data_IF_755671305710
#
_entry.id   IF_755671305710
#
_cell.length_a   1.000
_cell.length_b   1.000
_cell.length_c   1.000
_cell.angle_alpha   90.00
_cell.angle_beta   90.00
_cell.angle_gamma   90.00
#
_symmetry.space_group_name_H-M   'P 1'
#
loop_
_entity.id
_entity.type
_entity.pdbx_description
1 polymer ?
#
# COMPACT_ATOMS: atom_id res chain seq x y z
N UNK A 1 10.80 38.51 -13.82
CA UNK A 1 11.13 37.68 -13.76
C UNK A 1 10.93 36.93 -13.18
N UNK A 2 10.71 36.75 -13.28
CA UNK A 2 10.55 35.74 -13.27
C UNK A 2 10.04 35.27 -12.65
N UNK A 3 9.76 34.47 -12.94
CA UNK A 3 9.29 33.85 -12.67
C UNK A 3 9.08 33.14 -12.11
N UNK A 4 9.78 33.03 -11.95
CA UNK A 4 9.89 31.94 -11.71
C UNK A 4 8.76 31.32 -10.72
N UNK A 5 7.60 31.50 -10.76
CA UNK A 5 6.76 30.88 -10.34
C UNK A 5 6.02 29.82 -9.65
N UNK A 6 7.00 28.80 -10.22
CA UNK A 6 7.09 27.45 -9.46
C UNK A 6 6.87 27.26 -8.37
N UNK A 7 7.71 28.49 -7.70
CA UNK A 7 7.78 28.34 -6.06
C UNK A 7 6.40 28.75 -5.56
N UNK A 8 5.80 28.37 -4.20
CA UNK A 8 4.86 28.65 -3.75
C UNK A 8 4.94 29.45 -2.26
N UNK A 9 4.78 30.40 -1.60
CA UNK A 9 5.39 30.84 -0.76
C UNK A 9 4.38 31.21 0.55
N UNK A 10 3.10 29.86 0.55
CA UNK A 10 2.15 30.15 1.28
C UNK A 10 2.26 29.06 2.07
N UNK A 11 2.99 29.89 3.14
CA UNK A 11 3.05 28.75 4.25
C UNK A 11 1.55 27.73 4.83
N UNK A 12 0.64 28.59 4.86
CA UNK A 12 -0.71 27.70 5.00
C UNK A 12 -1.03 27.02 3.91
N UNK A 13 -0.49 26.62 2.80
CA UNK A 13 -1.60 25.77 2.14
C UNK A 13 -0.25 24.54 2.11
N UNK A 14 0.76 25.17 2.30
CA UNK A 14 1.93 24.25 2.69
C UNK A 14 1.55 22.95 3.66
N UNK A 15 1.30 24.06 5.07
CA UNK A 15 0.87 23.03 6.20
C UNK A 15 -0.45 22.01 5.69
N UNK A 16 -1.40 22.85 5.38
CA UNK A 16 -2.26 22.02 5.01
C UNK A 16 -1.99 20.61 4.04
N UNK A 17 -0.94 20.68 3.06
CA UNK A 17 -0.50 19.59 1.80
C UNK A 17 -0.01 18.34 3.17
N UNK A 18 1.19 19.34 3.55
CA UNK A 18 1.72 18.00 4.49
C UNK A 18 1.04 17.33 5.78
N UNK A 19 -0.10 18.10 6.45
CA UNK A 19 -0.97 17.45 7.15
C UNK A 19 -1.50 16.38 6.28
N UNK A 20 -2.28 16.30 4.99
CA UNK A 20 -2.82 15.72 4.03
C UNK A 20 -1.84 14.63 4.05
N UNK A 21 -0.91 14.79 3.66
CA UNK A 21 0.17 13.54 2.98
C UNK A 21 0.68 12.58 4.38
N UNK A 22 1.08 13.44 6.16
CA UNK A 22 0.86 12.75 6.91
C UNK A 22 -0.70 11.76 7.13
N UNK A 23 -1.61 12.18 6.95
CA UNK A 23 -2.65 11.90 7.09
C UNK A 23 -3.29 10.15 6.44
N UNK A 24 -2.83 10.42 4.89
CA UNK A 24 -3.13 9.60 3.64
C UNK A 24 -2.15 9.17 3.16
N UNK A 25 -1.04 8.76 3.89
CA UNK A 25 0.39 7.86 3.50
C UNK A 25 0.98 7.46 4.67
N UNK A 26 1.48 6.30 4.25
CA UNK A 26 2.88 5.91 5.24
C UNK A 26 3.75 5.56 4.87
N UNK A 27 5.17 4.77 5.89
CA UNK A 27 5.79 4.50 5.14
C UNK A 27 6.25 3.03 5.58
N UNK A 28 7.36 2.16 4.70
CA UNK A 28 7.39 0.97 4.65
C UNK A 28 7.63 -0.08 6.38
N UNK A 29 8.53 1.35 7.05
CA UNK A 29 9.15 0.54 8.35
C UNK A 29 7.66 1.02 9.32
N UNK A 30 7.17 1.98 9.11
CA UNK A 30 5.77 2.33 10.04
C UNK A 30 4.82 1.23 9.77
N UNK A 31 4.42 0.79 8.64
CA UNK A 31 3.39 -0.56 8.21
C UNK A 31 3.85 -1.45 9.06
N UNK A 32 5.29 -1.89 8.68
CA UNK A 32 6.03 -3.25 9.38
C UNK A 32 5.49 -3.35 10.55
N UNK A 33 5.83 -2.18 11.72
CA UNK A 33 5.82 -1.83 13.07
C UNK A 33 4.05 -2.43 13.17
N UNK A 34 2.62 -1.42 12.31
CA UNK A 34 1.45 -2.03 12.57
C UNK A 34 1.54 -3.25 12.11
N UNK A 35 1.74 -4.48 11.53
CA UNK A 35 1.40 -5.56 11.53
C UNK A 35 2.03 -6.30 12.77
N UNK A 36 3.74 -6.24 12.83
CA UNK A 36 3.89 -6.39 13.53
C UNK A 36 3.05 -6.46 15.53
N UNK A 37 2.83 -5.13 15.94
CA UNK A 37 2.13 -5.31 16.53
C UNK A 37 0.65 -5.53 16.60
N UNK A 38 0.20 -6.04 15.89
CA UNK A 38 -1.22 -6.46 15.43
C UNK A 38 -2.58 -5.45 16.00
N UNK A 39 -1.78 -4.37 15.08
CA UNK A 39 -3.06 -3.38 14.74
C UNK A 39 -4.32 -4.19 13.86
N UNK A 40 -5.54 -3.70 14.18
CA UNK A 40 -6.10 -4.67 13.56
C UNK A 40 -7.69 -3.31 12.85
N UNK A 41 -7.05 -2.32 12.80
CA UNK A 41 -8.26 -1.15 12.01
C UNK A 41 -7.67 -1.08 10.78
N UNK A 42 -6.51 -2.15 10.14
CA UNK A 42 -5.96 -2.05 8.41
C UNK A 42 -6.36 -3.23 7.55
N UNK A 43 -6.87 -2.18 6.67
CA UNK A 43 -7.36 -3.65 5.47
C UNK A 43 -5.67 -3.10 4.80
N UNK A 44 -4.42 -4.01 4.29
CA UNK A 44 -3.38 -3.85 3.43
C UNK A 44 -4.45 -4.22 1.79
N UNK A 45 -3.81 -3.68 0.98
CA UNK A 45 -4.33 -3.95 -0.11
C UNK A 45 -3.33 -3.61 -1.00
N UNK A 46 -3.12 -4.77 -1.84
CA UNK A 46 -2.40 -4.84 -3.09
C UNK A 46 -2.88 -4.39 -4.47
N UNK A 47 -2.42 -3.59 -5.15
CA UNK A 47 -3.81 -3.12 -6.34
C UNK A 47 -2.63 -4.17 -7.44
N UNK A 48 -1.38 -4.42 -7.54
CA UNK A 48 -0.67 -4.68 -8.75
C UNK A 48 -1.35 -6.11 -8.90
N UNK A 49 -0.90 -6.86 -10.54
CA UNK A 49 -1.47 -8.34 -11.21
C UNK A 49 -1.55 -9.31 -10.06
N UNK A 50 -2.36 -10.26 -10.35
CA UNK A 50 -2.54 -11.21 -9.67
C UNK A 50 -1.96 -12.17 -9.31
N UNK A 51 -0.62 -12.19 -10.73
CA UNK A 51 0.18 -13.14 -10.62
C UNK A 51 1.57 -12.25 -10.29
N UNK A 52 1.61 -11.06 -9.57
CA UNK A 52 2.96 -10.60 -9.07
C UNK A 52 2.57 -10.84 -7.78
N UNK A 53 1.19 -10.59 -7.21
CA UNK A 53 1.02 -10.61 -5.61
C UNK A 53 1.13 -12.49 -5.20
N UNK A 54 1.27 -13.24 -6.35
CA UNK A 54 1.07 -14.62 -5.94
C UNK A 54 2.66 -14.99 -5.51
N UNK A 55 3.50 -14.28 -6.61
CA UNK A 55 5.08 -14.28 -6.20
C UNK A 55 5.40 -13.65 -4.88
N UNK A 56 4.90 -12.78 -3.96
CA UNK A 56 5.08 -12.73 -3.00
C UNK A 56 4.33 -10.99 -2.93
N UNK A 57 4.47 -11.16 -1.73
CA UNK A 57 3.21 -9.60 -1.46
C UNK A 57 3.32 -9.33 0.59
N UNK A 58 3.31 -7.80 0.61
CA UNK A 58 3.04 -7.72 2.23
C UNK A 58 2.12 -8.56 2.51
N UNK A 59 2.81 -9.11 4.07
CA UNK A 59 2.20 -9.83 5.00
C UNK A 59 0.59 -9.63 5.09
N UNK A 60 -0.44 -10.66 5.26
CA UNK A 60 -1.75 -10.20 5.65
C UNK A 60 -2.64 -9.36 4.61
N UNK A 61 -2.01 -9.16 3.42
CA UNK A 61 -2.22 -8.38 1.81
C UNK A 61 -3.39 -8.95 1.38
N UNK A 62 -4.64 -8.77 0.91
CA UNK A 62 -5.07 -8.77 0.03
C UNK A 62 -4.87 -8.26 -1.37
N UNK A 63 -5.41 -8.79 -2.70
CA UNK A 63 -5.18 -8.84 -3.73
C UNK A 63 -6.59 -7.89 -4.77
N UNK A 64 -6.67 -6.63 -5.13
CA UNK A 64 -7.54 -6.11 -5.65
C UNK A 64 -6.78 -5.53 -6.97
N UNK A 65 -6.46 -6.31 -7.64
CA UNK A 65 -6.16 -5.62 -9.47
C UNK A 65 -6.82 -4.75 -10.09
N UNK A 66 -6.48 -4.30 -10.86
CA UNK A 66 -7.28 -2.87 -11.67
C UNK A 66 -8.74 -3.36 -11.95
N UNK A 67 -8.79 -4.69 -12.71
CA UNK A 67 -9.97 -4.84 -13.18
C UNK A 67 -11.47 -5.41 -11.97
N UNK A 68 -10.77 -5.41 -10.60
CA UNK A 68 -11.82 -5.38 -9.64
C UNK A 68 -12.43 -4.17 -8.83
N UNK A 69 -11.74 -2.96 -9.08
CA UNK A 69 -11.84 -2.42 -8.57
C UNK A 69 -13.44 -1.70 -8.55
N UNK A 70 -13.98 -1.79 -9.57
CA UNK A 70 -15.50 -1.54 -9.91
C UNK A 70 -16.55 -2.21 -8.64
N UNK A 71 -15.76 -3.41 -8.25
CA UNK A 71 -16.58 -4.18 -7.58
C UNK A 71 -15.53 -4.92 -6.53
N UNK A 72 -14.86 -3.90 -5.61
CA UNK A 72 -14.03 -4.72 -4.89
C UNK A 72 -14.06 -5.98 -3.74
N UNK A 73 -13.62 -6.54 -3.45
CA UNK A 73 -13.89 -7.96 -2.23
C UNK A 73 -12.57 -7.73 -1.15
N UNK A 74 -12.78 -7.74 -0.30
CA UNK A 74 -11.81 -8.02 1.12
C UNK A 74 -12.22 -6.65 1.83
N UNK A 75 -12.80 -5.56 1.40
CA UNK A 75 -12.17 -3.90 2.08
C UNK A 75 -13.33 -3.63 3.28
N UNK A 76 -12.85 -2.67 3.87
CA UNK A 76 -13.91 -2.28 5.01
C UNK A 76 -14.47 -1.15 5.24
N UNK A 77 -15.02 -0.83 5.28
CA UNK A 77 -15.55 0.48 5.81
C UNK A 77 -15.31 1.49 6.85
N UNK A 78 -15.02 0.09 7.92
CA UNK A 78 -14.73 0.64 9.51
C UNK A 78 -13.27 0.47 9.72
N UNK A 79 -12.12 0.37 8.79
CA UNK A 79 -10.83 -0.02 8.56
C UNK A 79 -9.76 1.53 7.62
N UNK A 80 -8.70 1.20 8.00
CA UNK A 80 -7.82 2.25 6.67
C UNK A 80 -7.61 1.25 5.74
N UNK A 81 -8.06 1.27 4.54
CA UNK A 81 -7.11 0.43 3.58
C UNK A 81 -5.95 0.99 3.11
N UNK A 82 -5.04 0.33 3.45
CA UNK A 82 -3.41 0.41 3.01
C UNK A 82 -3.09 0.31 1.49
N UNK A 83 -3.18 0.59 0.90
CA UNK A 83 -2.48 1.07 -0.66
C UNK A 83 -1.37 0.41 -1.30
N UNK A 84 -1.30 -0.44 -2.15
CA UNK A 84 0.00 -0.31 -2.50
C UNK A 84 0.04 -0.85 -3.78
N UNK A 85 1.42 -0.46 -4.89
CA UNK A 85 1.58 -0.99 -5.81
C UNK A 85 3.17 -1.45 -5.78
N UNK A 86 3.48 -1.21 -7.02
CA UNK A 86 5.03 -1.54 -7.51
C UNK A 86 6.17 -0.88 -7.18
N UNK A 87 5.95 0.49 -7.30
CA UNK A 87 7.03 1.40 -7.04
C UNK A 87 6.61 3.23 -6.44
N UNK A 88 7.96 3.58 -6.16
CA UNK A 88 7.57 5.08 -5.47
C UNK A 88 6.54 5.80 -6.97
N UNK A 89 7.34 5.99 -8.71
CA UNK A 89 6.98 6.58 -9.37
C UNK A 89 5.36 5.98 -9.73
N UNK A 90 4.97 4.43 -9.45
CA UNK A 90 3.62 3.99 -10.20
C UNK A 90 2.46 4.67 -9.67
N UNK A 91 1.73 5.37 -10.07
CA UNK A 91 0.59 5.71 -9.43
C UNK A 91 -0.54 5.20 -9.58
N UNK A 92 -0.91 3.59 -10.23
CA UNK A 92 -1.54 2.96 -9.53
C UNK A 92 -2.23 2.73 -8.18
N UNK A 93 -1.34 2.99 -7.08
CA UNK A 93 -1.87 2.82 -6.01
C UNK A 93 -2.48 4.14 -5.82
N UNK A 94 -2.51 5.38 -6.08
CA UNK A 94 -2.85 6.28 -5.73
C UNK A 94 -4.29 6.53 -6.94
N UNK A 95 -4.93 5.82 -7.86
CA UNK A 95 -5.38 6.01 -8.45
C UNK A 95 -6.77 4.58 -8.10
N UNK A 96 -5.90 3.92 -7.67
CA UNK A 96 -6.91 2.85 -6.54
C UNK A 96 -7.67 4.23 -5.65
N UNK A 97 -6.69 4.46 -4.63
CA UNK A 97 -7.11 5.01 -4.06
C UNK A 97 -8.56 6.00 -4.12
N UNK A 98 -8.39 7.11 -5.21
CA UNK A 98 -9.45 7.59 -5.60
C UNK A 98 -10.82 6.98 -5.35
N UNK A 99 -10.58 5.71 -6.40
CA UNK A 99 -11.41 4.95 -6.82
C UNK A 99 -12.36 4.51 -5.04
N UNK A 100 -11.35 3.94 -4.68
CA UNK A 100 -11.54 3.13 -3.07
C UNK A 100 -12.56 4.27 -2.34
N UNK A 101 -12.05 5.81 -2.40
CA UNK A 101 -12.23 6.80 -0.85
C UNK A 101 -13.86 7.10 -1.62
N UNK A 102 -13.84 6.65 -2.88
CA UNK A 102 -14.77 7.43 -3.56
C UNK A 102 -16.44 6.74 -3.78
N UNK A 103 -15.96 5.35 -3.09
CA UNK A 103 -16.57 4.25 -2.72
C UNK A 103 -17.24 4.38 -1.32
N UNK A 104 -16.64 5.32 -0.31
CA UNK A 104 -16.55 5.27 0.96
C UNK A 104 -15.76 4.78 1.61
N UNK A 105 -14.50 4.05 1.19
CA UNK A 105 -13.53 3.21 2.02
C UNK A 105 -12.46 4.52 2.76
N UNK A 106 -11.73 4.19 3.64
CA UNK A 106 -10.39 5.36 4.44
C UNK A 106 -9.56 4.39 4.07
N UNK A 107 -8.67 5.47 3.13
CA UNK A 107 -7.72 4.82 2.40
C UNK A 107 -6.20 5.75 2.69
N UNK A 108 -5.11 5.19 2.41
CA UNK A 108 -4.30 5.62 2.96
C UNK A 108 -3.34 5.04 1.87
N UNK A 109 -2.27 5.47 1.49
CA UNK A 109 -1.31 4.64 0.30
C UNK A 109 0.77 4.62 0.95
N UNK A 110 1.03 3.57 0.95
CA UNK A 110 2.39 3.32 1.32
C UNK A 110 3.11 3.80 0.14
N UNK A 111 3.59 4.44 0.63
CA UNK A 111 5.26 5.00 0.03
C UNK A 111 5.78 4.22 -0.64
N UNK A 112 6.44 4.20 -1.90
CA UNK A 112 7.37 3.27 -2.28
C UNK A 112 7.03 1.82 -2.51
N UNK A 113 5.84 1.72 -2.72
CA UNK A 113 5.45 0.22 -3.32
C UNK A 113 6.17 -0.91 -2.79
N UNK A 114 5.87 -1.78 -3.58
CA UNK A 114 6.67 -3.60 -3.19
C UNK A 114 8.19 -3.50 -2.92
N UNK A 115 8.80 -2.68 -4.15
CA UNK A 115 9.99 -2.35 -4.54
C UNK A 115 10.57 -1.98 -3.12
N UNK A 116 10.06 -0.69 -2.16
CA UNK A 116 10.28 -0.39 -0.90
C UNK A 116 10.33 -1.03 -0.17
N UNK A 117 9.12 -1.62 -0.21
CA UNK A 117 9.14 -2.52 0.92
C UNK A 117 10.52 -3.68 1.27
N UNK A 118 10.60 -4.50 -0.32
CA UNK A 118 11.57 -5.16 0.04
C UNK A 118 13.11 -4.91 0.06
N UNK A 119 13.32 -3.59 -0.46
CA UNK A 119 14.42 -2.66 -0.38
C UNK A 119 14.82 -2.38 1.34
N UNK A 120 13.70 -2.67 1.95
CA UNK A 120 14.36 -2.46 3.32
C UNK A 120 13.76 -3.90 4.21
N UNK A 121 14.12 -5.09 3.44
CA UNK A 121 14.57 -6.14 3.85
C UNK A 121 13.36 -6.72 4.78
N UNK A 122 12.08 -6.16 4.48
CA UNK A 122 11.22 -6.64 5.48
C UNK A 122 10.02 -8.18 4.98
N UNK A 123 9.44 -8.46 5.71
CA UNK A 123 8.83 -9.85 5.41
C UNK A 123 7.96 -9.78 4.33
N UNK A 124 8.41 -11.02 3.52
CA UNK A 124 7.04 -11.13 1.70
C UNK A 124 6.41 -12.56 2.32
N UNK A 125 5.30 -12.48 1.91
CA UNK A 125 4.14 -13.78 1.91
C UNK A 125 4.06 -14.40 0.78
N UNK A 126 4.12 -15.78 0.44
CA UNK A 126 3.45 -15.78 -1.28
C UNK A 126 2.31 -16.52 -1.02
N UNK A 127 1.76 -16.47 -2.28
CA UNK A 127 0.49 -17.35 -2.21
C UNK A 127 0.59 -18.37 -1.26
N UNK A 128 -0.66 -19.02 -0.78
CA UNK A 128 -1.10 -19.97 -0.13
C UNK A 128 -1.03 -21.45 -1.03
N UNK A 129 -0.71 -21.61 -2.14
CA UNK A 129 -0.35 -22.59 -2.82
C UNK A 129 0.84 -22.90 -3.22
N UNK A 130 1.97 -21.93 -2.70
CA UNK A 130 3.39 -22.17 -2.82
C UNK A 130 3.48 -22.63 -1.37
N UNK A 131 3.17 -21.92 -0.53
CA UNK A 131 3.59 -22.97 0.69
C UNK A 131 3.79 -24.59 0.84
N UNK A 132 2.84 -25.32 0.06
CA UNK A 132 3.17 -26.51 0.08
C UNK A 132 4.40 -27.07 -0.70
N UNK A 133 5.03 -25.98 -1.24
CA UNK A 133 6.37 -26.46 -1.71
C UNK A 133 7.52 -26.14 -0.83
N UNK A 134 7.22 -24.78 0.07
CA UNK A 134 8.18 -24.76 0.72
C UNK A 134 8.52 -25.01 2.11
N UNK A 135 7.35 -25.13 2.70
CA UNK A 135 7.44 -25.29 3.45
C UNK A 135 8.58 -25.84 3.91
N UNK A 136 8.49 -26.05 3.80
CA UNK A 136 9.33 -26.63 4.06
C UNK A 136 9.65 -26.04 4.11
N UNK A 137 9.87 -25.91 4.04
CA UNK A 137 10.63 -25.51 3.69
C UNK A 137 10.68 -24.68 3.72
N UNK A 138 10.70 -24.51 3.97
CA UNK A 138 10.51 -23.57 4.15
C UNK A 138 11.20 -23.36 3.85
N UNK A 139 10.57 -23.35 4.14
CA UNK A 139 11.04 -22.59 4.14
C UNK A 139 11.87 -22.23 4.25
N UNK A 140 11.43 -22.24 4.37
CA UNK A 140 12.20 -21.90 4.30
C UNK A 140 12.20 -21.37 4.50
N UNK A 141 12.18 -20.90 4.08
CA UNK A 141 12.58 -20.44 4.03
C UNK A 141 12.50 -19.88 4.25
N UNK A 142 12.00 -20.21 4.11
CA UNK A 142 12.15 -19.34 4.21
C UNK A 142 12.50 -19.06 4.66
#
# INVERSE_FOLDING_TARGET
MQTTTTRNHDPARARAYFEDKLAFTTGPVELDRWIKTGQDNLVIVDVRAAEDFAKGHIPGAINVPKEKWDNPQGLNRDKTQVVYCYTQQCHLAANACVRFAGKGYPVMELEGGFETWKENELDVEEAATNRLKGSGEKVGAR
#
